data_IF_332147746171
#
_entry.id   IF_332147746171
#
_cell.length_a   1.000
_cell.length_b   1.000
_cell.length_c   1.000
_cell.angle_alpha   90.00
_cell.angle_beta   90.00
_cell.angle_gamma   90.00
#
_symmetry.space_group_name_H-M   'P 1'
#
loop_
_entity.id
_entity.type
_entity.pdbx_description
1 polymer ?
#
# COMPACT_ATOMS: atom_id res chain seq x y z
N UNK A 1 -6.08 -14.78 21.73
CA UNK A 1 -6.08 -14.54 21.50
C UNK A 1 -6.39 -14.30 20.78
N UNK A 2 -5.80 -13.89 19.78
CA UNK A 2 -5.92 -13.61 19.08
C UNK A 2 -5.25 -12.91 18.70
N UNK A 3 -4.35 -12.83 18.39
CA UNK A 3 -4.37 -12.03 18.08
C UNK A 3 -4.13 -12.61 16.87
N UNK A 4 -5.04 -11.61 16.07
CA UNK A 4 -5.25 -11.92 15.31
C UNK A 4 -4.20 -10.85 14.52
N UNK A 5 -3.44 -10.38 14.33
CA UNK A 5 -2.55 -9.10 13.63
C UNK A 5 -1.58 -9.76 13.52
N UNK A 6 -0.70 -10.94 13.88
CA UNK A 6 0.41 -10.87 14.12
C UNK A 6 1.29 -10.31 13.13
N UNK A 7 0.97 -10.70 12.21
CA UNK A 7 2.19 -9.77 11.16
C UNK A 7 1.99 -8.43 11.15
N UNK A 8 1.19 -7.51 11.61
CA UNK A 8 0.96 -6.09 12.08
C UNK A 8 0.68 -5.11 10.97
N UNK A 9 -0.15 -6.13 9.85
CA UNK A 9 -0.83 -5.66 8.82
C UNK A 9 -1.85 -5.10 9.06
N UNK A 10 -2.00 -3.88 8.38
CA UNK A 10 -3.26 -3.01 8.46
C UNK A 10 -4.15 -2.96 6.91
N UNK A 11 -5.23 -3.81 6.80
CA UNK A 11 -5.46 -3.54 5.28
C UNK A 11 -6.31 -2.09 5.37
N UNK A 12 -5.79 -1.77 3.92
CA UNK A 12 -6.47 -0.36 3.44
C UNK A 12 -7.14 -0.12 1.97
N UNK A 13 -7.98 0.46 1.69
CA UNK A 13 -8.19 0.45 0.43
C UNK A 13 -7.41 1.12 -0.25
N UNK A 14 -7.08 1.21 -1.39
CA UNK A 14 -6.68 1.92 -2.47
C UNK A 14 -7.41 1.90 -3.59
N UNK A 15 -7.00 3.00 -4.10
CA UNK A 15 -7.28 3.15 -5.43
C UNK A 15 -6.53 3.35 -6.27
N UNK A 16 -6.14 2.62 -7.31
CA UNK A 16 -4.47 2.55 -8.32
C UNK A 16 -5.04 2.48 -9.81
N UNK A 17 -4.31 3.09 -10.79
CA UNK A 17 -4.10 2.97 -12.17
C UNK A 17 -3.12 1.85 -12.52
N UNK A 18 -2.72 0.93 -13.71
CA UNK A 18 -2.00 1.00 -14.25
C UNK A 18 -0.65 1.67 -14.94
N UNK A 19 0.07 1.56 -14.62
CA UNK A 19 1.32 2.34 -14.80
C UNK A 19 1.88 1.43 -16.07
N UNK A 20 2.87 2.17 -16.93
CA UNK A 20 3.34 1.80 -18.25
C UNK A 20 4.13 0.15 -18.07
N UNK A 21 3.83 0.06 -16.89
CA UNK A 21 4.89 -1.64 -17.17
C UNK A 21 3.38 -2.74 -16.82
N UNK A 22 2.26 -2.09 -16.37
CA UNK A 22 1.18 -2.98 -16.10
C UNK A 22 1.16 -2.90 -14.39
N UNK A 23 1.92 -2.40 -13.78
CA UNK A 23 1.91 -2.44 -12.42
C UNK A 23 0.68 -1.48 -11.62
N UNK A 24 0.23 -1.72 -10.80
CA UNK A 24 -0.85 -0.82 -10.11
C UNK A 24 0.07 0.09 -9.34
N UNK A 25 -0.45 1.12 -9.75
CA UNK A 25 0.25 2.25 -9.38
C UNK A 25 -0.75 3.09 -7.90
N UNK A 26 -0.60 3.50 -6.99
CA UNK A 26 -1.93 3.57 -5.97
C UNK A 26 -1.98 5.32 -6.29
N UNK A 27 -2.94 5.57 -6.48
CA UNK A 27 -3.01 7.00 -5.93
C UNK A 27 -3.60 7.38 -4.97
N UNK A 28 -4.53 6.83 -3.96
CA UNK A 28 -5.08 7.20 -3.19
C UNK A 28 -5.79 6.44 -2.32
N UNK A 29 -5.31 6.03 -0.93
CA UNK A 29 -5.72 5.75 0.06
C UNK A 29 -6.94 5.86 0.84
N UNK A 30 -7.51 5.46 1.30
CA UNK A 30 -8.77 5.28 1.95
C UNK A 30 -8.97 4.21 3.45
N UNK A 31 -9.02 4.82 4.40
CA UNK A 31 -8.51 4.31 5.50
C UNK A 31 -9.81 5.34 6.58
N UNK A 32 -10.58 4.26 6.91
CA UNK A 32 -11.90 5.06 8.52
C UNK A 32 -12.54 6.10 7.86
N UNK A 33 -12.78 5.93 6.32
CA UNK A 33 -13.64 6.40 5.69
C UNK A 33 -13.09 8.07 5.34
N UNK A 34 -11.71 8.21 5.38
CA UNK A 34 -11.24 9.59 4.97
C UNK A 34 -10.05 8.78 4.18
N UNK A 35 -10.16 9.89 2.84
CA UNK A 35 -9.39 9.28 1.77
C UNK A 35 -8.08 10.28 2.01
N UNK A 36 -7.02 9.83 0.93
CA UNK A 36 -5.47 10.34 1.61
C UNK A 36 -4.96 10.50 0.00
N UNK A 37 -4.22 11.34 -0.37
CA UNK A 37 -3.96 11.43 -1.67
C UNK A 37 -2.76 10.70 -1.89
N UNK A 38 -2.06 9.95 -2.42
CA UNK A 38 -0.99 9.28 -2.25
C UNK A 38 0.55 10.23 -3.23
N UNK A 39 1.33 10.38 -2.71
CA UNK A 39 2.20 11.09 -3.43
C UNK A 39 3.96 10.53 -3.60
N UNK A 40 4.42 10.55 -4.57
CA UNK A 40 5.82 10.32 -4.62
C UNK A 40 6.03 8.66 -4.68
N UNK A 41 5.05 8.14 -5.06
CA UNK A 41 5.34 6.52 -4.62
C UNK A 41 6.33 6.51 -5.47
N UNK A 42 6.70 5.13 -5.55
CA UNK A 42 8.58 4.53 -5.59
C UNK A 42 8.27 2.96 -5.82
N UNK A 43 8.01 2.07 -6.78
CA UNK A 43 8.35 1.00 -6.42
C UNK A 43 9.50 0.33 -6.07
N UNK A 44 8.95 -0.79 -5.50
CA UNK A 44 10.41 -1.40 -5.03
C UNK A 44 10.20 -2.43 -6.10
N UNK A 45 11.89 -3.05 -6.49
CA UNK A 45 12.17 -3.74 -7.42
C UNK A 45 11.81 -5.06 -6.57
N UNK A 46 12.22 -5.17 -5.36
CA UNK A 46 12.24 -6.66 -4.86
C UNK A 46 11.10 -6.89 -4.77
N UNK A 47 10.69 -7.92 -5.09
CA UNK A 47 9.40 -8.69 -3.89
C UNK A 47 9.33 -9.22 -2.37
N UNK A 48 8.54 -9.42 -1.90
CA UNK A 48 8.56 -9.71 -0.54
C UNK A 48 7.09 -10.98 -0.55
N UNK A 49 7.61 -11.95 -0.62
CA UNK A 49 6.40 -13.04 -0.64
C UNK A 49 5.29 -12.73 -1.86
N UNK A 50 5.65 -12.81 -2.73
CA UNK A 50 4.79 -12.16 -4.22
C UNK A 50 4.28 -10.85 -3.81
N UNK A 51 4.34 -10.08 -2.84
CA UNK A 51 4.14 -8.58 -2.53
C UNK A 51 4.81 -7.29 -3.11
N UNK A 52 4.74 -6.67 -3.63
CA UNK A 52 5.51 -5.42 -4.04
C UNK A 52 5.17 -4.27 -3.05
N UNK A 53 6.43 -3.87 -2.39
CA UNK A 53 6.17 -2.76 -1.97
C UNK A 53 6.48 -1.22 -1.96
N UNK A 54 5.99 -0.64 -1.99
CA UNK A 54 5.62 1.04 -3.01
C UNK A 54 6.31 1.72 -1.71
N UNK A 55 7.20 2.87 -1.57
CA UNK A 55 7.54 3.79 -0.88
C UNK A 55 6.79 5.17 -1.02
N UNK A 56 5.98 6.20 -0.29
CA UNK A 56 5.19 6.92 -0.74
C UNK A 56 5.27 8.08 0.43
N UNK A 57 4.28 8.58 0.06
CA UNK A 57 3.90 9.88 1.08
C UNK A 57 2.64 10.26 1.17
N UNK A 58 2.12 9.81 1.97
CA UNK A 58 0.86 10.19 2.34
C UNK A 58 0.17 11.11 3.36
N UNK A 59 -0.29 12.00 3.36
CA UNK A 59 -0.53 13.46 4.12
C UNK A 59 0.80 13.31 5.13
N UNK A 60 1.88 13.78 4.73
CA UNK A 60 3.02 14.63 4.62
C UNK A 60 3.78 13.16 5.44
N UNK A 61 3.46 12.28 5.84
CA UNK A 61 4.54 10.95 6.31
C UNK A 61 4.56 9.76 5.12
N UNK A 62 6.28 9.73 5.27
CA UNK A 62 6.79 8.42 4.53
C UNK A 62 6.14 6.87 4.92
N UNK A 63 5.43 6.50 4.25
CA UNK A 63 4.58 5.28 4.38
C UNK A 63 5.00 4.14 3.69
N UNK A 64 5.36 2.84 4.17
CA UNK A 64 5.22 1.69 2.96
C UNK A 64 3.77 0.93 2.59
N UNK A 65 3.79 0.85 1.63
CA UNK A 65 2.34 0.10 1.31
C UNK A 65 2.88 -1.03 0.22
N UNK A 66 1.87 -2.14 1.12
CA UNK A 66 2.26 -3.60 0.41
C UNK A 66 0.69 -3.65 -1.02
N UNK A 67 1.63 -4.01 -1.35
CA UNK A 67 0.46 -5.16 -2.97
C UNK A 67 0.50 -6.30 -2.99
N UNK A 68 -0.22 -7.04 -2.72
CA UNK A 68 -0.07 -8.84 -3.45
C UNK A 68 -1.95 -8.47 -3.67
N UNK A 69 -1.78 -9.29 -5.34
CA UNK A 69 -3.14 -8.88 -5.36
C UNK A 69 -3.71 -7.82 -5.91
N UNK A 70 -5.37 -7.76 -5.45
CA UNK A 70 -6.12 -7.01 -4.85
C UNK A 70 -6.15 -6.33 -3.52
N UNK A 71 -4.97 -7.17 -2.83
CA UNK A 71 -4.74 -6.84 -1.62
C UNK A 71 -3.54 -5.74 -1.12
N UNK A 72 -3.95 -4.50 -0.24
CA UNK A 72 -3.08 -3.17 -0.08
C UNK A 72 -3.04 -3.15 1.29
N UNK A 73 -2.09 -3.31 1.57
CA UNK A 73 -1.87 -2.96 3.44
C UNK A 73 -0.85 -2.57 3.61
N UNK A 74 -0.50 -1.83 4.90
CA UNK A 74 0.56 -1.38 5.49
C UNK A 74 0.51 -2.05 6.69
N UNK A 75 1.98 -1.52 7.23
CA UNK A 75 2.76 -2.38 8.81
C UNK A 75 2.38 -1.72 9.91
N UNK A 76 2.21 -1.79 10.81
CA UNK A 76 1.98 -1.00 12.08
C UNK A 76 3.03 -1.39 12.83
#
# INVERSE_FOLDING_TARGET
MATKNKSGKVFVMIESEPDIDGWNNPIELTYNDEKFEIKDSIRSKKLFNNAVKFKCNIDGKAIELFNEGEEWWILK
#
